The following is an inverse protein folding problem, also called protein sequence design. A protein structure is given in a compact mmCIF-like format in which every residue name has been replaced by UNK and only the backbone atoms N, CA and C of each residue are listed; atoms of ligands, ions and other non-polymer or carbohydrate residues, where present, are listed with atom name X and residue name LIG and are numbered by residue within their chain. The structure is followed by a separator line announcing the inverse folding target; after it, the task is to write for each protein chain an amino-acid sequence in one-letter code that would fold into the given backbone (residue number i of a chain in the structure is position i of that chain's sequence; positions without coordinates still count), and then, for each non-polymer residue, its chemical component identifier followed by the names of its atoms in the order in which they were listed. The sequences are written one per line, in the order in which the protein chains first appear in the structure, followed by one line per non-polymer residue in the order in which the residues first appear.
data_IF_759996557432
#
_entry.id   IF_759996557432
#
_cell.length_a   1.000
_cell.length_b   1.000
_cell.length_c   1.000
_cell.angle_alpha   90.00
_cell.angle_beta   90.00
_cell.angle_gamma   90.00
#
_symmetry.space_group_name_H-M   'P 1'
#
loop_
_entity.id
_entity.type
_entity.pdbx_description
1 polymer ?
#
# COMPACT_ATOMS: atom_id res chain seq x y z
N UNK A 1 -66.12 34.39 -9.79
CA UNK A 1 -65.14 33.92 -10.85
C UNK A 1 -63.69 33.46 -10.59
N UNK A 2 -63.66 32.65 -10.16
CA UNK A 2 -62.28 31.74 -10.83
C UNK A 2 -61.77 30.25 -11.46
N UNK A 3 -61.57 29.80 -12.27
CA UNK A 3 -61.51 28.32 -12.42
C UNK A 3 -60.41 27.74 -12.54
N UNK A 4 -60.95 26.60 -11.57
CA UNK A 4 -59.79 24.97 -12.41
C UNK A 4 -58.45 25.15 -12.42
N UNK A 5 -57.67 24.82 -11.87
CA UNK A 5 -56.78 23.82 -12.46
C UNK A 5 -55.93 22.60 -11.39
N UNK A 6 -56.40 21.43 -11.79
CA UNK A 6 -56.05 20.03 -11.17
C UNK A 6 -54.31 20.24 -11.77
N UNK A 7 -53.47 19.68 -10.56
CA UNK A 7 -52.05 19.40 -11.40
C UNK A 7 -52.19 17.61 -10.02
N UNK A 8 -52.45 17.02 -10.87
CA UNK A 8 -52.12 15.50 -10.64
C UNK A 8 -50.49 15.32 -10.82
N UNK A 9 -49.63 15.32 -10.13
CA UNK A 9 -47.85 15.04 -9.98
C UNK A 9 -48.09 13.21 -10.31
N UNK A 10 -47.42 12.94 -11.36
CA UNK A 10 -47.47 11.78 -12.18
C UNK A 10 -45.66 11.63 -12.38
N UNK A 11 -45.09 10.81 -11.92
CA UNK A 11 -43.79 10.60 -12.59
C UNK A 11 -43.20 11.34 -12.78
N UNK A 12 -41.54 10.96 -12.64
CA UNK A 12 -40.34 9.84 -12.60
C UNK A 12 -39.55 9.73 -12.00
N UNK A 13 -39.22 8.16 -11.07
CA UNK A 13 -38.21 7.98 -10.22
C UNK A 13 -37.67 7.38 -11.57
N UNK A 14 -36.23 7.85 -12.35
CA UNK A 14 -35.14 7.36 -13.09
C UNK A 14 -33.98 6.75 -11.84
N UNK A 15 -34.45 5.20 -11.62
CA UNK A 15 -33.23 4.57 -11.06
C UNK A 15 -32.08 4.01 -12.44
N UNK A 16 -30.88 5.23 -12.53
CA UNK A 16 -30.34 4.90 -13.33
C UNK A 16 -29.51 3.38 -12.74
N UNK A 17 -29.66 2.51 -12.90
CA UNK A 17 -28.83 1.12 -12.98
C UNK A 17 -27.47 1.69 -13.75
N UNK A 18 -26.61 2.09 -13.58
CA UNK A 18 -25.23 2.26 -14.39
C UNK A 18 -24.86 0.62 -13.82
N UNK A 19 -25.19 -0.42 -14.78
CA UNK A 19 -24.03 -1.50 -14.60
C UNK A 19 -23.20 -1.05 -15.79
N UNK A 20 -21.75 -0.13 -14.90
CA UNK A 20 -20.70 0.40 -15.45
C UNK A 20 -19.82 -0.95 -15.86
N UNK A 21 -20.17 -1.94 -16.57
CA UNK A 21 -19.11 -3.18 -16.87
C UNK A 21 -18.09 -2.13 -17.33
N UNK A 22 -17.38 -1.89 -16.29
CA UNK A 22 -16.06 -1.21 -17.23
C UNK A 22 -14.69 -2.20 -17.50
N UNK A 23 -15.05 -2.59 -19.08
CA UNK A 23 -14.44 -3.00 -19.67
C UNK A 23 -13.56 -1.93 -20.25
N UNK A 24 -11.92 -2.28 -19.51
CA UNK A 24 -11.29 -1.57 -20.01
C UNK A 24 -10.03 -2.26 -20.92
N UNK A 25 -9.42 -2.23 -21.86
CA UNK A 25 -9.26 -2.98 -22.69
C UNK A 25 -7.69 -2.40 -22.73
N UNK A 26 -7.23 -3.52 -22.15
CA UNK A 26 -5.86 -3.95 -22.15
C UNK A 26 -5.61 -4.58 -20.86
N UNK A 27 -5.43 -6.14 -20.58
CA UNK A 27 -5.43 -6.98 -20.23
C UNK A 27 -4.30 -7.30 -19.41
N UNK A 28 -4.61 -6.12 -18.33
CA UNK A 28 -3.71 -6.09 -16.79
C UNK A 28 -4.42 -6.80 -15.69
N UNK A 29 -4.58 -8.12 -15.53
CA UNK A 29 -5.35 -8.22 -14.31
C UNK A 29 -4.39 -7.16 -13.18
N UNK A 30 -5.14 -6.72 -12.68
CA UNK A 30 -3.94 -6.33 -11.63
C UNK A 30 -4.80 -6.43 -10.44
N UNK A 31 -4.32 -7.85 -9.83
CA UNK A 31 -4.26 -8.39 -8.47
C UNK A 31 -4.95 -7.57 -7.58
N UNK A 32 -3.65 -6.68 -7.67
CA UNK A 32 -3.64 -5.47 -6.50
C UNK A 32 -4.67 -4.55 -5.85
N UNK A 33 -6.18 -4.78 -7.60
CA UNK A 33 -7.09 -3.70 -7.27
C UNK A 33 -7.98 -3.21 -5.94
N UNK A 34 -8.14 -4.26 -5.08
CA UNK A 34 -8.63 -4.42 -3.99
C UNK A 34 -8.06 -3.83 -2.78
N UNK A 35 -6.54 -3.66 -3.04
CA UNK A 35 -5.53 -3.35 -2.51
C UNK A 35 -5.09 -2.02 -1.90
N UNK A 36 -5.53 -1.54 -3.69
CA UNK A 36 -5.46 -0.13 -3.77
C UNK A 36 -6.06 0.92 -3.21
N UNK A 37 -7.71 0.62 -3.08
CA UNK A 37 -8.95 1.07 -2.71
C UNK A 37 -8.52 1.21 -0.72
N UNK A 38 -7.96 0.29 -0.66
CA UNK A 38 -6.95 0.57 1.13
C UNK A 38 -6.28 1.23 1.14
N UNK A 39 -5.13 1.58 0.13
CA UNK A 39 -4.11 2.01 0.48
C UNK A 39 -4.27 3.61 0.35
N UNK A 40 -5.29 4.08 -1.27
CA UNK A 40 -5.10 5.75 -1.52
C UNK A 40 -6.33 5.87 -0.59
N UNK A 41 -7.53 5.48 -0.28
CA UNK A 41 -8.75 5.64 0.80
C UNK A 41 -8.87 5.29 2.20
N UNK A 42 -7.42 5.10 3.11
CA UNK A 42 -7.10 4.51 4.24
C UNK A 42 -7.50 5.65 5.11
N UNK A 43 -8.29 5.10 6.44
CA UNK A 43 -8.39 6.11 7.95
C UNK A 43 -7.07 5.99 8.38
N UNK A 44 -6.47 5.32 8.48
CA UNK A 44 -4.90 4.47 9.00
C UNK A 44 -3.87 4.67 8.02
N UNK A 45 -2.70 5.27 7.92
CA UNK A 45 -1.90 4.88 6.77
C UNK A 45 -0.63 5.04 8.12
N UNK A 46 0.41 3.88 8.33
CA UNK A 46 1.15 3.82 8.97
C UNK A 46 2.41 3.34 7.84
N UNK A 47 3.97 4.14 8.15
CA UNK A 47 4.98 3.81 7.45
C UNK A 47 5.99 2.72 8.41
N UNK A 48 5.83 2.18 8.41
CA UNK A 48 7.08 0.83 8.96
C UNK A 48 8.19 0.61 8.37
N UNK A 49 9.73 0.58 9.37
CA UNK A 49 10.93 0.36 9.06
C UNK A 49 11.05 -1.25 9.63
N UNK A 50 11.70 -1.95 8.39
CA UNK A 50 11.79 -3.49 9.09
C UNK A 50 13.33 -3.95 9.01
N UNK A 51 13.70 -4.61 10.06
CA UNK A 51 15.42 -4.90 9.55
C UNK A 51 14.98 -6.63 8.67
N UNK A 52 15.52 -6.67 7.95
CA UNK A 52 15.18 -7.87 6.44
C UNK A 52 15.76 -8.89 6.49
N UNK A 53 16.38 -9.53 8.08
CA UNK A 53 17.27 -10.23 8.17
C UNK A 53 16.52 -10.35 9.83
N UNK A 54 17.03 -11.39 10.32
CA UNK A 54 17.22 -11.56 12.06
C UNK A 54 18.49 -10.32 12.41
N UNK A 55 17.92 -10.39 13.82
CA UNK A 55 18.00 -8.86 14.41
C UNK A 55 19.71 -9.24 15.30
N UNK A 56 20.26 -8.56 15.07
CA UNK A 56 21.41 -8.61 16.44
C UNK A 56 21.00 -8.83 17.88
N UNK A 57 21.56 -9.31 18.86
CA UNK A 57 21.11 -9.18 20.55
C UNK A 57 21.29 -7.88 20.92
N UNK A 58 20.08 -7.75 21.55
CA UNK A 58 19.89 -6.75 22.36
C UNK A 58 19.68 -4.84 21.69
N UNK A 59 19.10 -5.25 20.34
CA UNK A 59 18.19 -5.14 19.40
C UNK A 59 16.96 -4.76 19.97
N UNK A 60 16.16 -3.75 20.05
CA UNK A 60 14.84 -3.51 20.86
C UNK A 60 14.14 -3.43 19.69
N UNK A 61 12.82 -4.18 19.24
CA UNK A 61 12.04 -4.33 18.67
C UNK A 61 10.41 -3.74 19.25
N UNK A 62 9.64 -3.28 17.88
CA UNK A 62 8.57 -2.98 18.33
C UNK A 62 7.64 -4.60 18.03
N UNK A 63 7.99 -5.35 17.44
CA UNK A 63 7.05 -6.31 17.34
C UNK A 63 7.26 -7.17 15.98
N UNK A 64 6.48 -7.51 15.69
CA UNK A 64 6.90 -8.68 14.16
C UNK A 64 5.50 -7.94 12.92
N UNK A 65 6.56 -8.20 11.55
CA UNK A 65 5.47 -8.07 10.43
C UNK A 65 6.00 -8.38 9.63
N UNK A 66 5.01 -10.11 9.66
CA UNK A 66 5.12 -11.00 8.70
C UNK A 66 6.33 -11.57 8.36
N UNK A 67 6.82 -11.95 10.02
CA UNK A 67 8.41 -12.58 10.07
C UNK A 67 9.53 -11.98 10.00
N UNK A 68 9.23 -10.22 9.67
CA UNK A 68 9.86 -9.42 9.84
C UNK A 68 10.19 -8.99 11.13
N UNK A 69 11.26 -8.40 11.77
CA UNK A 69 11.51 -7.62 12.96
C UNK A 69 10.83 -5.98 12.59
N UNK A 70 10.53 -5.93 13.21
CA UNK A 70 9.74 -4.31 13.11
C UNK A 70 10.64 -3.27 14.29
N UNK A 71 11.70 -2.19 13.29
CA UNK A 71 12.33 -1.92 13.85
C UNK A 71 11.76 -0.13 14.76
N UNK A 72 11.04 0.04 13.85
CA UNK A 72 9.63 1.11 14.25
C UNK A 72 9.00 1.29 13.88
N UNK A 73 7.69 2.06 13.81
CA UNK A 73 6.76 2.80 12.95
C UNK A 73 6.07 3.98 13.34
N UNK A 74 5.20 5.09 12.46
CA UNK A 74 4.66 5.86 12.66
C UNK A 74 3.72 6.20 11.93
N UNK A 75 2.81 6.69 12.42
CA UNK A 75 2.27 7.00 11.64
C UNK A 75 1.61 8.30 10.74
N UNK A 76 1.77 8.25 9.48
CA UNK A 76 1.39 9.25 8.53
C UNK A 76 0.03 10.33 8.46
N UNK A 77 -0.12 11.23 9.21
CA UNK A 77 -1.12 12.34 8.91
C UNK A 77 -0.54 13.21 8.20
N UNK A 78 0.54 13.63 7.53
CA UNK A 78 0.38 14.11 5.79
C UNK A 78 0.10 14.09 4.89
N UNK A 79 -1.45 14.31 4.55
CA UNK A 79 -1.94 13.39 3.42
C UNK A 79 -1.09 13.48 1.91
N UNK A 80 -0.26 14.81 1.83
CA UNK A 80 1.26 15.09 1.16
C UNK A 80 1.98 13.58 0.92
N UNK A 81 3.09 13.37 2.05
CA UNK A 81 3.09 12.55 2.30
C UNK A 81 2.41 11.11 1.84
N UNK A 82 1.57 10.80 2.58
CA UNK A 82 0.69 9.86 2.49
C UNK A 82 0.85 9.31 0.72
N UNK A 83 0.20 10.17 -0.13
CA UNK A 83 0.25 10.49 -1.63
C UNK A 83 1.79 10.08 -2.44
N UNK A 84 2.52 11.04 -2.07
CA UNK A 84 4.41 10.21 -2.61
C UNK A 84 4.35 8.54 -1.65
N UNK A 85 4.03 8.55 -0.93
CA UNK A 85 4.55 7.08 -0.61
C UNK A 85 3.55 6.01 -1.82
N UNK A 86 2.22 5.93 -1.65
CA UNK A 86 1.25 5.57 -2.59
C UNK A 86 2.07 5.42 -3.94
N UNK A 87 1.66 6.62 -4.62
CA UNK A 87 2.85 6.75 -5.69
C UNK A 87 4.01 6.15 -5.79
N UNK A 88 4.91 6.06 -5.33
CA UNK A 88 6.47 5.78 -4.96
C UNK A 88 5.96 4.01 -5.26
N UNK A 89 4.88 3.69 -4.44
CA UNK A 89 4.84 2.30 -4.51
C UNK A 89 4.49 2.26 -6.07
N UNK A 90 3.32 2.74 -6.87
CA UNK A 90 2.45 2.20 -7.81
C UNK A 90 3.83 2.84 -8.93
N UNK A 91 4.29 3.65 -8.93
CA UNK A 91 5.37 3.47 -9.56
C UNK A 91 6.33 2.49 -10.13
N UNK A 92 6.39 1.90 -9.00
CA UNK A 92 7.62 0.78 -8.66
C UNK A 92 6.83 -0.58 -9.06
N UNK A 93 5.41 -0.27 -9.29
CA UNK A 93 4.94 -1.86 -9.99
C UNK A 93 4.58 -1.62 -11.33
N UNK A 94 5.03 -0.78 -12.04
CA UNK A 94 4.91 -0.11 -13.57
C UNK A 94 6.28 -0.91 -13.77
N UNK A 95 6.26 -2.83 -13.65
CA UNK A 95 7.55 -3.25 -14.22
C UNK A 95 7.50 -3.80 -15.60
N UNK A 96 8.65 -3.38 -16.49
CA UNK A 96 8.49 -3.99 -18.01
C UNK A 96 8.05 -5.88 -18.06
N UNK A 97 7.27 -6.73 -18.60
CA UNK A 97 7.18 -7.64 -18.98
C UNK A 97 8.32 -8.91 -18.54
N UNK A 98 9.96 -8.06 -18.94
CA UNK A 98 11.04 -8.64 -18.53
C UNK A 98 11.91 -8.91 -17.77
N UNK A 99 11.16 -7.76 -16.70
CA UNK A 99 11.72 -7.44 -15.30
C UNK A 99 12.30 -8.72 -14.63
N UNK A 100 13.09 -8.94 -14.42
CA UNK A 100 13.89 -10.41 -13.01
C UNK A 100 13.83 -9.25 -12.79
N UNK A 101 13.19 -9.61 -11.21
CA UNK A 101 13.43 -9.90 -9.77
C UNK A 101 14.45 -10.79 -9.49
N UNK A 102 15.57 -10.07 -8.54
CA UNK A 102 15.81 -11.36 -7.56
C UNK A 102 15.72 -12.60 -6.81
N UNK A 103 15.84 -13.92 -6.96
CA UNK A 103 15.37 -14.97 -5.82
C UNK A 103 14.92 -14.81 -4.35
N UNK A 104 15.61 -13.28 -3.89
CA UNK A 104 15.93 -12.90 -2.48
C UNK A 104 14.22 -11.83 -1.65
N UNK A 105 14.02 -11.89 -0.65
CA UNK A 105 13.20 -10.62 -0.04
C UNK A 105 13.67 -10.55 0.88
N UNK A 106 13.82 -9.74 1.33
CA UNK A 106 14.59 -8.83 2.18
C UNK A 106 14.08 -7.25 2.58
N UNK A 107 13.58 -7.13 3.48
CA UNK A 107 12.34 -6.26 3.41
C UNK A 107 12.79 -5.45 4.38
N UNK A 108 12.93 -3.95 3.94
CA UNK A 108 13.67 -3.11 5.04
C UNK A 108 12.32 -2.11 5.33
N UNK A 109 11.58 -1.76 4.61
CA UNK A 109 9.97 -1.02 4.32
C UNK A 109 8.70 -1.37 4.28
N UNK A 110 7.86 -0.99 5.15
CA UNK A 110 6.24 -1.10 5.08
C UNK A 110 5.19 -0.35 5.24
N UNK A 111 4.26 -0.68 4.94
CA UNK A 111 2.94 -0.17 4.97
C UNK A 111 1.86 -0.76 5.60
N UNK A 112 1.39 -0.55 6.48
CA UNK A 112 0.29 -0.85 7.24
C UNK A 112 -1.00 0.69 6.99
N UNK A 113 -1.96 -0.31 6.10
CA UNK A 113 -2.64 0.78 5.78
C UNK A 113 -4.65 -0.33 6.48
N UNK A 114 -5.24 0.83 6.72
CA UNK A 114 -6.59 0.16 7.50
C UNK A 114 -7.86 0.91 6.66
N UNK A 115 -8.74 0.44 6.27
CA UNK A 115 -9.28 1.35 5.35
C UNK A 115 -11.04 0.22 6.06
N UNK A 116 -12.35 1.18 6.77
CA UNK A 116 -13.12 0.11 7.59
C UNK A 116 -13.03 -1.28 7.34
N UNK A 117 -11.79 -1.38 8.54
CA UNK A 117 -12.07 -2.68 9.35
C UNK A 117 -11.26 -3.48 8.07
N UNK A 118 -10.84 -3.33 7.11
CA UNK A 118 -9.96 -3.90 5.75
C UNK A 118 -8.19 -2.98 6.26
N UNK A 119 -7.50 -4.29 6.85
CA UNK A 119 -5.93 -3.78 6.60
C UNK A 119 -5.41 -4.56 5.21
N UNK A 120 -4.42 -3.52 4.86
CA UNK A 120 -3.69 -4.02 3.70
C UNK A 120 -2.02 -3.52 4.03
N UNK A 121 -1.10 -4.57 4.45
CA UNK A 121 0.12 -4.68 4.84
C UNK A 121 0.75 -5.17 3.58
N UNK A 122 2.30 -3.80 3.65
CA UNK A 122 3.18 -4.09 2.34
C UNK A 122 4.34 -4.15 2.67
N UNK A 123 5.30 -5.46 2.24
CA UNK A 123 6.26 -5.28 2.87
C UNK A 123 7.16 -4.91 1.51
N UNK A 124 8.74 -4.11 1.10
CA UNK A 124 8.93 -3.74 0.24
C UNK A 124 10.48 -4.27 0.15
N UNK A 125 11.25 -4.60 -0.77
CA UNK A 125 11.95 -5.10 -0.94
C UNK A 125 12.52 -4.98 -2.21
N UNK A 126 13.42 -3.43 -2.15
CA UNK A 126 14.01 -2.83 -3.52
C UNK A 126 15.35 -2.89 -3.83
N UNK A 127 15.81 -4.21 -2.86
CA UNK A 127 17.12 -4.39 -2.86
C UNK A 127 17.10 -5.93 -4.27
N UNK A 128 16.41 -6.90 -4.02
CA UNK A 128 15.41 -7.58 -4.43
C UNK A 128 14.86 -7.26 -5.99
N UNK A 129 13.90 -6.15 -5.58
CA UNK A 129 12.81 -5.77 -6.76
C UNK A 129 11.51 -7.17 -6.14
N UNK A 130 11.22 -6.76 -5.47
CA UNK A 130 10.24 -7.03 -4.79
C UNK A 130 9.15 -6.66 -3.72
N UNK A 131 7.88 -6.78 -4.10
CA UNK A 131 6.88 -6.42 -2.80
C UNK A 131 6.34 -7.32 -2.30
N UNK A 132 5.35 -7.43 -1.30
CA UNK A 132 4.29 -8.47 -0.34
C UNK A 132 3.27 -7.65 -0.25
N UNK A 133 2.40 -8.11 -0.83
CA UNK A 133 0.73 -7.61 -0.01
C UNK A 133 0.16 -8.71 0.61
N UNK A 134 -0.02 -8.09 1.58
CA UNK A 134 -1.08 -9.11 2.60
C UNK A 134 -2.47 -8.47 3.67
N UNK A 135 -3.17 -9.81 3.17
CA UNK A 135 -4.41 -9.41 3.77
C UNK A 135 -4.71 -10.18 4.58
N UNK A 136 -4.76 -10.40 5.87
CA UNK A 136 -4.65 -11.54 6.97
C UNK A 136 -3.91 -12.58 6.41
N UNK A 137 -4.21 -13.69 6.32
CA UNK A 137 -3.02 -14.88 5.76
C UNK A 137 -3.09 -15.12 4.64
N UNK A 138 -3.44 -13.85 3.31
CA UNK A 138 -3.46 -13.96 2.16
C UNK A 138 -1.92 -13.32 2.23
N UNK A 139 -1.10 -13.83 0.87
CA UNK A 139 0.16 -12.96 0.33
C UNK A 139 0.04 -13.27 -0.93
N UNK A 140 0.38 -12.40 -1.56
CA UNK A 140 1.08 -11.69 -2.90
C UNK A 140 1.71 -11.02 -2.94
N UNK A 141 3.03 -12.13 -4.37
CA UNK A 141 4.41 -11.33 -3.89
C UNK A 141 4.26 -10.84 -5.73
N UNK A 142 4.81 -9.35 -6.09
CA UNK A 142 4.99 -8.78 -6.99
C UNK A 142 6.17 -8.11 -7.42
N UNK A 143 6.63 -8.61 -8.45
CA UNK A 143 7.87 -7.71 -8.63
C UNK A 143 7.83 -6.02 -8.67
N UNK A 144 9.22 -5.39 -8.35
CA UNK A 144 8.94 -4.20 -8.17
C UNK A 144 10.36 -3.50 -8.57
N UNK A 145 10.61 -1.89 -9.70
CA UNK A 145 11.29 -1.20 -9.67
C UNK A 145 11.94 -0.56 -8.54
N UNK A 146 13.52 -0.36 -8.48
CA UNK A 146 13.90 -0.15 -7.34
C UNK A 146 14.48 1.44 -6.70
N UNK A 147 13.78 1.71 -7.68
CA UNK A 147 14.03 3.85 -8.22
C UNK A 147 13.01 4.30 -6.60
N UNK A 148 12.15 3.87 -6.64
CA UNK A 148 11.28 4.16 -5.32
C UNK A 148 11.67 3.97 -3.75
N UNK A 149 13.00 3.64 -3.78
CA UNK A 149 13.65 3.23 -2.18
C UNK A 149 13.97 4.25 -2.07
N UNK A 150 14.65 5.86 -2.34
CA UNK A 150 14.87 6.65 -2.32
C UNK A 150 13.49 7.78 -1.63
N UNK A 151 12.33 7.81 -2.07
CA UNK A 151 11.24 8.00 -1.30
C UNK A 151 11.30 7.17 0.36
N UNK A 152 11.13 5.89 0.28
CA UNK A 152 10.60 5.12 1.37
C UNK A 152 11.78 5.72 2.08
N UNK A 153 12.96 5.83 1.83
CA UNK A 153 14.09 6.16 2.75
C UNK A 153 14.09 7.40 3.18
N UNK A 154 13.49 8.54 2.44
CA UNK A 154 13.55 9.37 3.11
C UNK A 154 12.79 10.06 3.82
N UNK A 155 11.19 9.23 3.82
CA UNK A 155 10.18 8.99 4.79
C UNK A 155 10.19 8.87 6.41
N UNK A 156 11.08 7.13 6.01
CA UNK A 156 11.88 6.80 7.38
C UNK A 156 12.54 7.39 8.23
N UNK A 157 13.82 8.15 7.32
CA UNK A 157 14.76 9.44 7.71
C UNK A 157 13.50 10.52 8.79
N UNK A 158 12.56 11.33 7.83
CA UNK A 158 12.10 12.40 8.46
C UNK A 158 10.98 11.70 9.50
N UNK A 159 10.15 10.68 9.22
CA UNK A 159 9.79 10.02 10.19
C UNK A 159 10.56 9.85 11.90
N UNK A 160 11.91 9.73 11.58
CA UNK A 160 12.70 9.71 12.74
C UNK A 160 12.65 7.87 13.15
N UNK A 161 12.85 6.70 11.92
CA UNK A 161 12.17 5.34 12.06
C UNK A 161 13.91 5.58 12.13
N UNK A 162 14.30 4.26 13.20
CA UNK A 162 15.79 3.73 13.13
C UNK A 162 15.24 2.38 11.86
N UNK A 163 16.37 2.82 11.02
CA UNK A 163 16.55 1.80 9.72
C UNK A 163 17.86 0.95 9.91
N UNK A 164 17.54 -0.50 9.15
CA UNK A 164 18.42 -1.45 9.36
C UNK A 164 19.79 -1.57 8.88
N UNK A 165 20.61 -0.32 8.54
CA UNK A 165 21.83 0.17 8.49
C UNK A 165 22.17 0.59 9.86
N UNK A 166 21.66 1.13 10.39
CA UNK A 166 21.84 1.60 11.75
C UNK A 166 21.89 1.01 13.00
N UNK A 167 21.32 -0.10 12.53
CA UNK A 167 21.43 -1.44 13.98
C UNK A 167 22.08 -2.42 14.09
N UNK A 168 22.99 -2.84 12.03
CA UNK A 168 23.70 -3.69 12.11
C UNK A 168 23.17 -5.16 11.27
N UNK A 169 24.32 -5.93 10.90
CA UNK A 169 23.66 -7.01 10.44
C UNK A 169 23.99 -8.10 11.53
N UNK A 170 23.40 -9.54 11.61
CA UNK A 170 23.93 -10.45 11.88
C UNK A 170 24.45 -11.58 11.14
N UNK A 171 26.38 -11.45 11.75
CA UNK A 171 27.29 -12.32 11.02
C UNK A 171 26.84 -13.39 10.68
#
# INVERSE_FOLDING_TARGET
MNTKWKLMVLTAVLVAIGTGVGVSARGWYVPWMSQRMVLEGSDKFVLVSLHPQAVPEGVKTQGDFYGFAMLGQKQITDPKLKARLVKALYEGLEVPEDYAAGDCFFPSYGIRATRAGRTVDVALCYDCGGVEFYEGREEEHVPTLREPRAVFEKAVVAAKLPRAADVGWVE
#
